data_IF_585640280997
#
_entry.id   IF_585640280997
#
_cell.length_a   1.000
_cell.length_b   1.000
_cell.length_c   1.000
_cell.angle_alpha   90.00
_cell.angle_beta   90.00
_cell.angle_gamma   90.00
#
_symmetry.space_group_name_H-M   'P 1'
#
loop_
_entity.id
_entity.type
_entity.pdbx_description
1 polymer ?
#
# COMPACT_ATOMS: atom_id res chain seq x y z
N UNK A 1 -5.96 -27.85 -5.37
CA UNK A 1 -4.78 -27.20 -5.42
C UNK A 1 -4.85 -26.28 -3.95
N UNK A 2 -3.64 -26.74 -3.66
CA UNK A 2 -3.22 -26.24 -1.85
C UNK A 2 -2.88 -25.10 -2.14
N UNK A 3 -2.93 -23.88 -2.26
CA UNK A 3 -2.46 -22.35 -2.29
C UNK A 3 -1.59 -22.77 -0.65
N UNK A 4 -0.42 -22.96 -0.73
CA UNK A 4 0.74 -22.68 -0.22
C UNK A 4 0.56 -21.19 0.87
N UNK A 5 -0.11 -20.57 1.59
CA UNK A 5 0.07 -19.68 2.68
C UNK A 5 1.31 -19.53 3.17
N UNK A 6 2.30 -19.01 2.29
CA UNK A 6 3.50 -18.58 2.68
C UNK A 6 3.75 -17.81 3.95
N UNK A 7 3.74 -17.84 4.82
CA UNK A 7 3.49 -16.81 6.36
C UNK A 7 4.23 -15.89 5.75
N UNK A 8 4.18 -14.72 5.56
CA UNK A 8 4.79 -13.33 5.21
C UNK A 8 5.96 -13.03 6.45
N UNK A 9 7.00 -13.43 6.23
CA UNK A 9 8.16 -13.06 6.82
C UNK A 9 8.69 -11.36 6.89
N UNK A 10 7.90 -11.24 7.94
CA UNK A 10 7.41 -9.37 8.54
C UNK A 10 9.47 -8.52 8.94
N UNK A 11 9.82 -9.61 9.04
CA UNK A 11 11.24 -9.00 9.16
C UNK A 11 11.91 -8.39 7.93
N UNK A 12 11.47 -9.22 7.40
CA UNK A 12 12.21 -9.56 5.82
C UNK A 12 11.17 -8.19 4.83
N UNK A 13 10.19 -7.88 5.40
CA UNK A 13 9.34 -7.39 4.59
C UNK A 13 9.70 -5.26 5.21
N UNK A 14 9.99 -5.96 6.53
CA UNK A 14 10.45 -4.56 7.17
C UNK A 14 11.61 -4.13 6.63
N UNK A 15 12.53 -5.31 6.63
CA UNK A 15 14.25 -4.55 5.70
C UNK A 15 13.86 -4.29 4.41
N UNK A 16 12.87 -4.78 3.71
CA UNK A 16 12.44 -4.20 2.29
C UNK A 16 12.00 -2.65 2.13
N UNK A 17 10.84 -2.42 2.94
CA UNK A 17 10.32 -1.42 3.45
C UNK A 17 11.27 -0.33 3.83
N UNK A 18 12.19 -0.68 4.76
CA UNK A 18 13.29 0.42 5.05
C UNK A 18 14.20 0.84 3.94
N UNK A 19 14.48 -0.23 2.99
CA UNK A 19 15.21 0.31 1.53
C UNK A 19 14.31 1.43 1.04
N UNK A 20 13.02 1.18 0.66
CA UNK A 20 12.29 1.82 -0.38
C UNK A 20 11.67 3.40 1.01
N UNK A 21 11.68 3.35 1.97
CA UNK A 21 11.49 4.30 2.58
C UNK A 21 12.99 5.58 2.45
N UNK A 22 14.03 5.07 2.09
CA UNK A 22 15.22 6.32 2.19
C UNK A 22 15.00 6.36 0.47
N UNK A 23 14.56 5.81 -0.39
CA UNK A 23 14.35 5.88 -2.17
C UNK A 23 13.43 7.10 -2.66
N UNK A 24 12.77 7.63 -1.38
CA UNK A 24 11.62 8.72 -1.60
C UNK A 24 10.82 7.95 -2.82
N UNK A 25 10.62 6.66 -2.58
CA UNK A 25 9.94 6.17 -3.46
C UNK A 25 8.27 5.41 -2.74
N UNK A 26 7.37 5.07 -3.42
CA UNK A 26 5.98 5.05 -2.68
C UNK A 26 5.81 3.62 -2.64
N UNK A 27 4.67 2.68 -2.06
CA UNK A 27 4.25 2.20 -1.87
C UNK A 27 3.15 2.18 -2.65
N UNK A 28 3.27 1.60 -4.30
CA UNK A 28 1.75 1.72 -4.88
C UNK A 28 0.95 0.41 -4.28
N UNK A 29 -0.50 0.80 -3.87
CA UNK A 29 -1.53 -0.12 -3.63
C UNK A 29 -2.61 -0.30 -4.31
N UNK A 30 -2.36 -1.38 -5.00
CA UNK A 30 -3.48 -1.77 -5.74
C UNK A 30 -4.63 -2.21 -4.95
N UNK A 31 -6.36 -1.44 -5.17
CA UNK A 31 -7.57 -1.72 -4.46
C UNK A 31 -7.88 -3.41 -4.41
N UNK A 32 -7.39 -4.33 -5.23
CA UNK A 32 -7.71 -5.71 -5.18
C UNK A 32 -6.79 -6.43 -4.29
N UNK A 33 -5.98 -5.72 -3.47
CA UNK A 33 -4.89 -6.16 -2.55
C UNK A 33 -5.46 -5.67 -0.91
N UNK A 34 -7.00 -5.03 -1.14
CA UNK A 34 -7.65 -4.72 0.16
C UNK A 34 -7.24 -5.42 1.63
N UNK A 35 -7.46 -7.26 1.56
CA UNK A 35 -7.32 -7.85 2.39
C UNK A 35 -5.54 -7.77 2.90
N UNK A 36 -4.69 -7.17 2.53
CA UNK A 36 -2.71 -6.80 2.89
C UNK A 36 -3.14 -5.66 3.81
N UNK A 37 -4.05 -5.12 4.89
CA UNK A 37 -3.56 -4.52 5.66
C UNK A 37 -2.51 -4.45 6.63
N UNK A 38 -2.40 -5.73 6.84
CA UNK A 38 -0.84 -5.96 7.72
C UNK A 38 0.51 -5.70 7.31
N UNK A 39 0.34 -5.64 5.79
CA UNK A 39 1.64 -5.28 4.89
C UNK A 39 1.22 -3.72 4.91
N UNK A 40 0.51 -3.32 4.15
CA UNK A 40 0.45 -1.83 4.72
C UNK A 40 1.31 -1.06 6.20
N UNK A 41 0.35 -1.75 6.99
CA UNK A 41 0.90 -0.92 8.28
C UNK A 41 2.07 -1.26 8.43
N UNK A 42 3.07 -2.60 8.34
CA UNK A 42 4.63 -2.56 8.69
C UNK A 42 4.97 -1.51 7.22
N UNK A 43 5.09 -1.22 6.80
CA UNK A 43 5.42 -0.14 5.42
C UNK A 43 5.50 0.88 5.96
N UNK A 44 3.88 1.34 6.65
CA UNK A 44 3.48 2.79 7.22
C UNK A 44 4.72 2.44 8.83
N UNK A 45 4.94 2.01 9.25
CA UNK A 45 5.96 1.79 10.66
C UNK A 45 6.70 2.12 10.45
N UNK A 46 7.58 2.00 9.21
CA UNK A 46 8.90 2.68 8.78
C UNK A 46 9.01 3.53 7.82
N UNK A 47 8.35 4.17 7.73
CA UNK A 47 8.28 5.47 6.54
C UNK A 47 8.02 5.42 5.35
N UNK A 48 7.27 4.30 4.66
CA UNK A 48 7.08 4.37 3.31
C UNK A 48 5.93 4.86 2.75
N UNK A 49 5.93 6.14 1.74
CA UNK A 49 5.15 7.15 1.37
C UNK A 49 3.72 6.15 0.59
N UNK A 50 2.92 6.35 0.53
CA UNK A 50 1.81 5.40 -0.15
C UNK A 50 1.32 6.28 -1.72
N UNK A 51 0.62 5.33 -2.62
CA UNK A 51 0.50 5.97 -3.49
C UNK A 51 -1.11 4.48 -3.70
N UNK A 52 -2.57 4.97 -3.67
CA UNK A 52 -3.05 3.80 -4.02
C UNK A 52 -3.83 4.35 -5.32
N UNK A 53 -4.15 3.03 -5.90
CA UNK A 53 -4.44 2.38 -7.37
C UNK A 53 -5.30 1.75 -7.43
N UNK A 54 -6.39 1.28 -8.54
CA UNK A 54 -7.55 0.41 -8.87
C UNK A 54 -6.71 -0.25 -9.71
N UNK A 55 -5.79 0.16 -10.94
CA UNK A 55 -5.49 -0.58 -11.75
C UNK A 55 -6.58 -0.90 -12.94
N UNK A 56 -7.69 -0.35 -12.63
CA UNK A 56 -8.80 -0.63 -13.50
C UNK A 56 -8.75 -0.18 -14.97
N UNK A 57 -8.99 -0.81 -16.21
CA UNK A 57 -8.75 -0.87 -17.33
C UNK A 57 -10.45 -0.64 -17.93
N UNK A 58 -11.34 0.00 -16.67
CA UNK A 58 -12.65 0.37 -17.22
C UNK A 58 -13.13 1.24 -16.00
N UNK A 59 -14.11 2.24 -16.19
CA UNK A 59 -14.96 3.27 -15.23
C UNK A 59 -15.29 2.46 -14.53
N UNK A 60 -16.12 1.39 -14.75
CA UNK A 60 -16.64 0.67 -13.24
C UNK A 60 -15.56 0.17 -12.25
N UNK A 61 -14.41 -0.23 -12.87
CA UNK A 61 -13.33 -0.53 -11.92
C UNK A 61 -12.73 0.08 -10.73
N UNK A 62 -13.04 1.67 -11.26
CA UNK A 62 -12.67 2.62 -10.45
C UNK A 62 -13.54 2.70 -9.15
N UNK A 63 -14.65 2.02 -9.05
CA UNK A 63 -15.08 2.46 -7.67
C UNK A 63 -14.84 1.60 -6.93
N UNK A 64 -13.46 0.99 -6.65
CA UNK A 64 -12.92 0.41 -5.54
C UNK A 64 -12.07 1.84 -4.99
N UNK A 65 -11.93 2.73 -5.87
CA UNK A 65 -11.00 3.16 -5.36
C UNK A 65 -11.07 3.89 -3.52
N UNK A 66 -12.39 3.85 -3.47
CA UNK A 66 -13.09 4.53 -1.78
C UNK A 66 -12.17 3.56 -1.01
N UNK A 67 -12.06 2.32 -1.15
CA UNK A 67 -11.36 1.61 -0.02
C UNK A 67 -10.05 2.09 0.38
N UNK A 68 -9.58 2.63 -0.03
CA UNK A 68 -8.27 3.50 0.11
C UNK A 68 -8.73 4.45 1.26
N UNK A 69 -9.77 5.26 1.63
CA UNK A 69 -10.19 5.87 2.71
C UNK A 69 -9.75 4.77 3.68
N UNK A 70 -10.72 3.24 3.76
CA UNK A 70 -10.95 2.79 4.69
C UNK A 70 -9.84 1.89 4.90
N UNK A 71 -8.90 1.19 4.31
CA UNK A 71 -7.48 1.50 5.02
C UNK A 71 -6.80 3.00 5.64
N UNK A 72 -7.30 4.13 5.04
CA UNK A 72 -6.36 5.03 5.42
C UNK A 72 -6.45 5.32 7.02
N UNK A 73 -8.11 4.68 7.26
CA UNK A 73 -8.67 4.99 8.48
C UNK A 73 -8.21 3.97 9.66
N UNK A 74 -8.01 2.77 8.78
CA UNK A 74 -7.49 1.43 9.93
C UNK A 74 -5.96 1.72 10.21
N UNK A 75 -4.92 2.42 9.68
CA UNK A 75 -3.70 2.17 9.81
C UNK A 75 -3.28 3.70 9.83
N UNK A 76 -4.06 4.81 10.25
CA UNK A 76 -3.88 5.75 10.41
C UNK A 76 -3.05 6.78 9.12
N UNK A 77 -3.15 6.62 8.13
CA UNK A 77 -2.21 6.98 7.21
C UNK A 77 -2.93 8.75 6.80
N UNK A 78 -2.66 9.36 6.93
CA UNK A 78 -2.32 10.97 6.53
C UNK A 78 -1.88 11.15 5.63
N UNK A 79 -2.16 12.56 5.16
CA UNK A 79 -1.50 13.87 3.93
C UNK A 79 -0.08 13.25 3.78
N UNK A 80 0.35 13.26 5.34
CA UNK A 80 1.86 13.54 5.14
C UNK A 80 3.02 11.50 5.02
N UNK A 81 1.85 11.05 4.88
CA UNK A 81 2.06 9.13 4.41
C UNK A 81 1.76 9.05 2.98
N UNK A 82 1.12 10.12 2.12
CA UNK A 82 0.88 10.10 0.61
C UNK A 82 2.48 10.70 -0.28
N UNK A 83 2.62 9.94 -0.97
CA UNK A 83 3.38 10.84 -1.59
C UNK A 83 2.99 11.87 -2.87
N UNK A 84 3.88 12.79 -3.03
CA UNK A 84 3.51 13.88 -3.64
C UNK A 84 3.26 13.39 -5.28
N UNK A 85 2.11 14.14 -6.21
CA UNK A 85 2.20 13.60 -7.31
C UNK A 85 3.15 14.73 -8.34
N UNK A 86 4.39 13.85 -8.92
CA UNK A 86 4.67 15.08 -9.91
C UNK A 86 3.35 15.15 -10.99
N UNK A 87 3.73 16.42 -11.32
CA UNK A 87 3.35 17.20 -12.34
C UNK A 87 3.98 17.41 -13.19
N UNK A 88 3.97 16.99 -14.49
CA UNK A 88 4.68 17.85 -15.76
C UNK A 88 4.10 18.94 -16.40
#
# INVERSE_FOLDING_TARGET
MQAIFQRLNRDRLREQFRATARMNVAMDVNMSAYTKVDVMRIAKEVGCKFAFGTDAHSVAGLETIRRANEISELIFITESNLIDLVKE
#
